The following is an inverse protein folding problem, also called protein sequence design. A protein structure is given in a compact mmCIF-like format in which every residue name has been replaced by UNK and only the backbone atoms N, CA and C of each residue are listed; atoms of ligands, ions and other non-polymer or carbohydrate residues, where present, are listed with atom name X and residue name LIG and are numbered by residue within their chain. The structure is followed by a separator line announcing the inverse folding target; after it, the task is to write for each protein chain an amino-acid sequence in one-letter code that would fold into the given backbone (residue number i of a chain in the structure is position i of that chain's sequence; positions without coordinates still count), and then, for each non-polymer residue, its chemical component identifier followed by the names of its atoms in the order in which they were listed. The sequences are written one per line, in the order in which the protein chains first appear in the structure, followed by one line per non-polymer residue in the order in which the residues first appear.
data_IF_969214711943
#
_entry.id   IF_969214711943
#
_cell.length_a   1.000
_cell.length_b   1.000
_cell.length_c   1.000
_cell.angle_alpha   90.00
_cell.angle_beta   90.00
_cell.angle_gamma   90.00
#
_symmetry.space_group_name_H-M   'P 1'
#
loop_
_entity.id
_entity.type
_entity.pdbx_description
1 polymer ?
#
# COMPACT_ATOMS: atom_id res chain seq x y z
N UNK A 1 39.78 -1.38 -4.26
CA UNK A 1 39.25 -0.30 -4.72
C UNK A 1 37.67 -0.03 -5.48
N UNK A 2 37.08 1.01 -5.12
CA UNK A 2 35.65 1.61 -5.17
C UNK A 2 35.19 1.10 -6.51
N UNK A 3 34.26 0.75 -7.21
CA UNK A 3 33.52 0.79 -8.44
C UNK A 3 32.98 2.18 -9.05
N UNK A 4 33.96 2.62 -10.12
CA UNK A 4 33.67 3.79 -10.41
C UNK A 4 31.69 3.78 -11.38
N UNK A 5 31.23 5.07 -11.41
CA UNK A 5 29.56 5.20 -11.96
C UNK A 5 30.05 6.33 -12.52
N UNK A 6 29.09 6.52 -13.87
CA UNK A 6 28.74 7.91 -14.19
C UNK A 6 27.48 8.54 -13.07
N UNK A 7 27.65 9.99 -12.59
CA UNK A 7 26.63 10.30 -12.31
C UNK A 7 25.06 11.28 -13.22
N UNK A 8 24.10 10.75 -13.19
CA UNK A 8 22.97 10.52 -14.13
C UNK A 8 22.47 11.95 -14.25
N UNK A 9 22.79 13.36 -13.40
CA UNK A 9 22.34 14.36 -13.78
C UNK A 9 23.70 15.11 -14.34
N UNK A 10 24.55 14.53 -14.59
CA UNK A 10 26.19 15.20 -14.71
C UNK A 10 27.17 14.84 -15.85
N UNK A 11 26.67 13.37 -15.80
CA UNK A 11 27.54 12.14 -16.60
C UNK A 11 28.85 12.14 -16.05
N UNK A 12 29.44 12.57 -15.27
CA UNK A 12 30.94 12.90 -14.94
C UNK A 12 31.07 11.31 -13.70
N UNK A 13 32.24 11.05 -13.67
CA UNK A 13 32.83 10.16 -13.16
C UNK A 13 32.62 9.95 -11.66
N UNK A 14 32.13 9.28 -10.33
CA UNK A 14 31.83 9.24 -9.34
C UNK A 14 31.92 7.46 -8.57
N UNK A 15 32.68 7.68 -7.10
CA UNK A 15 32.33 6.50 -6.51
C UNK A 15 31.13 5.77 -6.24
N UNK A 16 30.96 4.66 -6.46
CA UNK A 16 29.22 3.93 -6.14
C UNK A 16 29.08 4.24 -4.78
N UNK A 17 30.22 4.34 -3.93
CA UNK A 17 29.73 4.54 -2.57
C UNK A 17 29.56 6.22 -2.14
N UNK A 18 30.14 6.70 -2.70
CA UNK A 18 29.35 8.28 -2.30
C UNK A 18 28.11 8.31 -2.30
N UNK A 19 27.40 9.33 -1.41
CA UNK A 19 26.20 9.72 -1.19
C UNK A 19 25.79 10.92 -2.25
N UNK A 20 26.93 11.96 -2.70
CA UNK A 20 26.42 12.86 -3.28
C UNK A 20 27.47 13.01 -4.94
N UNK A 21 27.33 13.43 -5.50
CA UNK A 21 28.05 13.80 -6.49
C UNK A 21 28.95 14.86 -6.29
N UNK A 22 30.06 15.02 -6.38
CA UNK A 22 31.00 16.22 -5.75
C UNK A 22 31.04 16.93 -6.96
N UNK A 23 30.58 16.86 -7.93
CA UNK A 23 30.35 17.76 -9.28
C UNK A 23 29.63 18.24 -9.18
N UNK A 24 28.14 18.11 -9.29
CA UNK A 24 26.89 19.04 -9.04
C UNK A 24 26.02 18.94 -7.79
N UNK A 25 26.38 18.38 -6.50
CA UNK A 25 25.87 18.12 -5.71
C UNK A 25 24.43 16.97 -6.00
N UNK A 26 23.94 16.31 -6.51
CA UNK A 26 23.03 15.46 -7.19
C UNK A 26 22.88 14.37 -5.99
N UNK A 27 22.07 13.56 -5.70
CA UNK A 27 22.11 12.01 -4.47
C UNK A 27 22.11 10.96 -5.48
N UNK A 28 23.14 10.65 -5.32
CA UNK A 28 23.40 9.14 -5.66
C UNK A 28 22.43 8.16 -4.84
N UNK A 29 21.34 7.97 -5.69
CA UNK A 29 20.15 7.02 -5.04
C UNK A 29 20.77 5.88 -5.28
N UNK A 30 20.90 4.81 -4.35
CA UNK A 30 21.49 3.57 -4.56
C UNK A 30 20.48 2.57 -5.43
N UNK A 31 20.71 1.36 -6.47
CA UNK A 31 20.30 1.13 -7.34
C UNK A 31 19.12 -0.56 -5.99
N UNK A 32 17.80 0.24 -5.96
CA UNK A 32 17.22 -0.49 -4.64
C UNK A 32 16.83 -2.34 -4.91
N UNK A 33 17.32 -2.55 -6.48
CA UNK A 33 17.41 -4.02 -6.98
C UNK A 33 18.54 -4.63 -6.58
N UNK A 34 19.59 -4.17 -5.70
CA UNK A 34 20.36 -4.25 -4.76
C UNK A 34 20.60 -5.06 -3.37
N UNK A 35 19.36 -4.55 -2.63
CA UNK A 35 19.13 -5.08 -1.45
C UNK A 35 18.38 -6.24 -1.78
N UNK A 36 18.73 -7.32 -1.10
CA UNK A 36 18.20 -8.88 -0.90
C UNK A 36 16.51 -8.82 -0.91
N UNK A 37 16.10 -7.94 -0.14
CA UNK A 37 14.72 -8.08 -0.20
C UNK A 37 14.17 -7.80 -1.57
N UNK A 38 14.53 -7.67 -2.34
CA UNK A 38 14.31 -7.40 -3.81
C UNK A 38 14.01 -8.40 -5.20
N UNK A 39 14.85 -9.49 -4.37
CA UNK A 39 14.92 -10.70 -4.91
C UNK A 39 13.91 -11.53 -4.25
N UNK A 40 13.87 -11.33 -3.05
CA UNK A 40 12.79 -12.31 -2.33
C UNK A 40 11.05 -11.96 -2.96
N UNK A 41 11.12 -10.75 -3.10
CA UNK A 41 9.86 -10.62 -4.20
C UNK A 41 9.97 -10.87 -5.72
N UNK A 42 11.02 -11.48 -6.34
CA UNK A 42 11.57 -11.65 -7.83
C UNK A 42 10.92 -12.82 -7.61
N UNK A 43 11.25 -14.07 -6.22
CA UNK A 43 10.90 -15.01 -6.31
C UNK A 43 9.63 -16.15 -6.23
N UNK A 44 9.25 -14.96 -5.16
CA UNK A 44 7.22 -14.83 -5.00
C UNK A 44 6.52 -14.70 -6.82
N UNK A 45 7.12 -13.90 -7.15
CA UNK A 45 6.41 -14.13 -8.82
C UNK A 45 6.81 -15.01 -9.73
N UNK A 46 7.90 -15.89 -9.97
CA UNK A 46 7.93 -16.49 -10.37
C UNK A 46 7.47 -18.26 -10.39
N UNK A 47 7.47 -18.04 -8.85
CA UNK A 47 6.47 -19.49 -8.18
C UNK A 47 5.33 -19.77 -8.71
N UNK A 48 4.44 -18.83 -9.68
CA UNK A 48 3.24 -18.89 -9.96
C UNK A 48 2.73 -19.60 -11.55
N UNK A 49 4.27 -19.13 -12.50
CA UNK A 49 4.64 -19.54 -13.89
C UNK A 49 4.81 -21.06 -14.00
N UNK A 50 4.07 -22.15 -13.13
CA UNK A 50 4.65 -23.47 -12.89
C UNK A 50 4.26 -24.65 -13.05
N UNK A 51 2.77 -24.76 -13.73
CA UNK A 51 1.96 -26.08 -14.33
C UNK A 51 1.24 -25.32 -15.56
N UNK A 52 1.24 -26.27 -16.68
CA UNK A 52 0.04 -26.38 -18.05
C UNK A 52 -0.48 -27.41 -17.79
N UNK A 53 -1.77 -27.84 -17.55
CA UNK A 53 -2.19 -29.38 -18.39
C UNK A 53 -3.41 -28.59 -19.19
N UNK A 54 -3.79 -28.98 -19.91
CA UNK A 54 -4.72 -28.94 -21.05
C UNK A 54 -6.22 -29.69 -21.12
N UNK A 55 -7.00 -29.18 -20.94
CA UNK A 55 -8.48 -29.67 -21.83
C UNK A 55 -9.21 -29.60 -22.64
N UNK A 56 -9.65 -29.38 -23.84
CA UNK A 56 -10.38 -28.55 -24.76
C UNK A 56 -11.65 -29.21 -25.35
N UNK A 57 -12.47 -28.39 -25.12
CA UNK A 57 -14.13 -28.41 -25.50
C UNK A 57 -14.68 -27.23 -26.25
N UNK A 58 -14.09 -27.00 -27.10
CA UNK A 58 -15.15 -26.02 -27.67
C UNK A 58 -16.95 -26.26 -28.27
N UNK A 59 -17.42 -25.30 -28.30
CA UNK A 59 -18.67 -24.65 -28.86
C UNK A 59 -18.97 -23.50 -28.68
N UNK A 60 -18.33 -22.27 -29.12
CA UNK A 60 -18.96 -21.95 -30.46
C UNK A 60 -19.94 -20.76 -30.91
N UNK A 61 -19.99 -19.83 -31.07
CA UNK A 61 -21.45 -18.95 -32.10
C UNK A 61 -21.30 -17.91 -31.61
N UNK A 62 -21.18 -16.82 -32.03
CA UNK A 62 -22.23 -15.46 -32.60
C UNK A 62 -21.58 -14.17 -32.23
N UNK A 63 -21.26 -13.39 -33.14
CA UNK A 63 -21.49 -11.88 -33.74
C UNK A 63 -22.22 -10.80 -32.81
N UNK A 64 -22.01 -9.26 -33.01
CA UNK A 64 -21.23 -8.67 -33.87
C UNK A 64 -21.02 -7.16 -34.00
N UNK A 65 -20.53 -6.43 -33.97
CA UNK A 65 -21.02 -4.81 -34.51
C UNK A 65 -21.76 -4.07 -33.44
N UNK A 66 -21.22 -2.61 -33.00
CA UNK A 66 -20.60 -0.91 -33.54
C UNK A 66 -20.93 -0.22 -33.00
N UNK A 67 -20.14 0.77 -32.84
CA UNK A 67 -20.10 2.21 -32.99
C UNK A 67 -21.35 3.02 -32.72
N UNK A 68 -20.87 3.91 -32.15
CA UNK A 68 -21.01 5.42 -32.06
C UNK A 68 -20.79 6.56 -31.07
N UNK A 69 -20.36 7.77 -31.66
CA UNK A 69 -19.89 8.99 -30.98
C UNK A 69 -21.27 10.21 -30.84
N UNK A 70 -21.05 11.16 -29.77
CA UNK A 70 -20.89 12.35 -29.98
C UNK A 70 -21.33 13.20 -28.46
N UNK A 71 -21.22 14.27 -28.06
CA UNK A 71 -20.84 15.30 -27.83
C UNK A 71 -21.94 16.15 -28.44
N UNK A 72 -22.10 17.59 -27.79
CA UNK A 72 -21.39 18.81 -27.81
C UNK A 72 -21.34 19.33 -26.40
N UNK A 73 -20.62 20.37 -26.27
CA UNK A 73 -20.53 21.71 -25.32
C UNK A 73 -21.82 22.39 -25.84
N UNK A 74 -22.09 23.63 -25.04
CA UNK A 74 -21.59 25.15 -24.23
C UNK A 74 -22.89 26.12 -23.85
N UNK A 75 -22.88 27.06 -22.55
CA UNK A 75 -21.84 27.66 -22.17
C UNK A 75 -22.60 28.50 -21.95
N UNK A 76 -22.05 29.29 -20.32
CA UNK A 76 -22.07 30.89 -19.45
C UNK A 76 -23.59 31.08 -19.36
N UNK A 77 -23.92 32.54 -18.87
CA UNK A 77 -23.53 33.09 -17.21
C UNK A 77 -24.45 33.48 -16.79
N UNK A 78 -24.42 34.87 -15.48
CA UNK A 78 -23.93 34.82 -14.57
C UNK A 78 -24.56 35.59 -13.72
N UNK A 79 -25.19 35.54 -12.68
CA UNK A 79 -26.42 36.76 -11.50
C UNK A 79 -25.39 36.70 -9.85
N UNK A 80 -25.49 37.58 -9.19
CA UNK A 80 -24.69 38.12 -8.13
C UNK A 80 -25.47 37.41 -6.59
N UNK A 81 -24.26 36.75 -5.70
CA UNK A 81 -24.30 37.44 -4.42
C UNK A 81 -25.27 37.18 -3.43
N UNK A 82 -24.88 37.08 -1.83
CA UNK A 82 -25.20 36.87 -0.76
C UNK A 82 -26.58 36.48 0.40
N UNK A 83 -26.07 35.24 0.79
CA UNK A 83 -26.72 35.07 2.23
C UNK A 83 -28.17 34.36 1.92
N UNK A 84 -27.84 33.22 2.96
CA UNK A 84 -27.30 33.14 4.66
C UNK A 84 -26.34 31.88 4.44
N UNK A 85 -25.47 31.36 5.36
CA UNK A 85 -25.04 30.42 5.57
C UNK A 85 -25.93 29.22 6.43
N UNK A 86 -26.29 28.00 5.48
CA UNK A 86 -26.96 27.46 6.17
C UNK A 86 -26.03 25.59 6.35
N UNK A 87 -25.74 25.64 7.71
CA UNK A 87 -24.71 24.44 7.87
C UNK A 87 -25.07 23.19 7.01
N UNK A 88 -24.82 22.92 5.75
CA UNK A 88 -24.60 21.98 4.81
C UNK A 88 -23.75 20.57 5.24
N UNK A 89 -24.97 19.37 5.82
CA UNK A 89 -24.09 18.50 5.80
C UNK A 89 -22.83 17.88 4.50
N UNK A 90 -22.05 17.53 5.57
CA UNK A 90 -20.75 17.54 4.63
C UNK A 90 -20.71 16.07 3.58
N UNK A 91 -21.30 15.97 2.28
CA UNK A 91 -21.23 15.22 1.76
C UNK A 91 -19.95 14.32 1.75
N UNK A 92 -19.34 13.77 2.25
CA UNK A 92 -18.44 12.97 2.34
C UNK A 92 -18.12 12.12 0.97
N UNK A 93 -16.67 12.64 0.47
CA UNK A 93 -16.64 12.37 -0.88
C UNK A 93 -16.53 10.36 -1.08
N UNK A 94 -17.06 10.23 -2.20
CA UNK A 94 -17.53 8.33 -2.57
C UNK A 94 -15.92 7.97 -2.55
N UNK A 95 -14.99 8.53 -2.96
CA UNK A 95 -13.46 7.73 -3.11
C UNK A 95 -13.50 7.74 -1.61
N UNK A 96 -14.02 8.74 -0.05
CA UNK A 96 -13.39 8.43 1.26
C UNK A 96 -14.07 7.13 1.83
N UNK A 97 -15.53 7.24 1.42
CA UNK A 97 -16.42 6.05 1.73
C UNK A 97 -16.28 4.63 1.42
N UNK A 98 -14.88 4.60 0.49
CA UNK A 98 -14.74 3.91 -0.59
C UNK A 98 -13.47 2.87 0.65
N UNK A 99 -12.62 4.08 1.02
CA UNK A 99 -11.20 3.95 2.14
C UNK A 99 -12.14 3.09 2.67
N UNK A 100 -12.52 3.87 3.69
CA UNK A 100 -13.31 3.51 4.95
C UNK A 100 -13.41 1.99 4.89
N UNK A 101 -14.25 1.23 3.71
CA UNK A 101 -14.96 0.19 3.41
C UNK A 101 -13.68 -1.02 3.04
N UNK A 102 -12.57 -0.58 2.63
CA UNK A 102 -11.47 -1.06 2.87
C UNK A 102 -10.62 -1.59 3.32
N UNK A 103 -10.61 -0.54 4.22
CA UNK A 103 -9.72 -0.43 5.54
C UNK A 103 -10.30 -1.25 6.74
N UNK A 104 -11.79 -1.35 6.70
CA UNK A 104 -12.49 -2.36 7.04
C UNK A 104 -12.52 -3.73 7.02
N UNK A 105 -11.92 -4.02 5.92
CA UNK A 105 -12.27 -5.54 4.79
C UNK A 105 -10.71 -5.90 6.08
N UNK A 106 -9.74 -5.03 5.40
CA UNK A 106 -8.47 -5.25 5.91
C UNK A 106 -7.82 -5.42 7.31
N UNK A 107 -9.04 -4.54 8.32
CA UNK A 107 -8.61 -4.67 9.54
C UNK A 107 -9.16 -6.31 9.68
N UNK A 108 -10.40 -6.52 9.37
CA UNK A 108 -11.43 -7.53 9.46
C UNK A 108 -10.71 -9.39 9.32
N UNK A 109 -9.88 -8.94 8.07
CA UNK A 109 -9.59 -9.86 7.67
C UNK A 109 -8.18 -10.33 6.97
N UNK A 110 -7.33 -9.24 7.30
CA UNK A 110 -5.72 -9.43 7.66
C UNK A 110 -4.80 -8.64 9.04
N UNK A 111 -5.82 -7.97 10.20
CA UNK A 111 -5.40 -8.24 11.15
C UNK A 111 -4.30 -6.99 11.11
N UNK A 112 -4.75 -6.18 10.05
CA UNK A 112 -3.57 -4.66 9.93
C UNK A 112 -3.33 -3.69 11.34
N UNK A 113 -2.33 -2.85 11.73
CA UNK A 113 -2.12 -2.14 11.90
C UNK A 113 -2.47 -1.02 11.47
N UNK A 114 -2.60 -0.14 12.54
CA UNK A 114 -3.25 1.26 12.10
C UNK A 114 -2.06 2.12 11.08
N UNK A 115 -0.69 1.99 11.21
CA UNK A 115 0.14 2.18 10.22
C UNK A 115 0.30 1.35 9.12
N UNK A 116 0.43 0.30 9.24
CA UNK A 116 0.17 -1.07 7.81
C UNK A 116 -0.69 -0.96 6.96
N UNK A 117 -2.29 -0.53 7.78
CA UNK A 117 -3.42 0.04 7.14
C UNK A 117 -3.16 1.18 6.25
N UNK A 118 -2.78 2.43 7.06
CA UNK A 118 -2.77 3.22 5.59
C UNK A 118 -1.79 3.18 5.06
N UNK A 119 -0.74 3.13 4.66
CA UNK A 119 0.60 2.22 3.83
C UNK A 119 -0.15 1.38 2.46
N UNK A 120 -0.82 0.16 2.97
CA UNK A 120 -1.95 -0.65 2.54
C UNK A 120 -3.01 0.36 1.50
N UNK A 121 -3.68 1.17 1.78
CA UNK A 121 -4.47 2.11 1.33
C UNK A 121 -4.08 3.25 0.39
N UNK A 122 -3.22 4.00 0.66
CA UNK A 122 -2.03 4.79 -0.51
C UNK A 122 -1.32 4.23 -1.02
N UNK A 123 -0.77 2.75 -1.05
CA UNK A 123 0.43 2.11 -1.89
C UNK A 123 0.11 1.83 -3.51
N UNK A 124 1.27 2.64 -4.01
CA UNK A 124 1.00 2.36 -5.42
C UNK A 124 0.97 0.92 -6.32
N UNK A 125 0.78 -0.37 -5.22
CA UNK A 125 0.73 -1.95 -5.20
C UNK A 125 -0.88 -2.04 -4.80
N UNK A 126 -1.20 -1.02 -3.62
CA UNK A 126 -2.19 -1.59 -3.16
C UNK A 126 -3.94 -0.44 -3.51
N UNK A 127 -4.11 -0.20 -2.71
CA UNK A 127 -6.27 0.70 -3.32
C UNK A 127 -5.63 1.56 -4.02
N UNK A 128 -4.33 2.77 -3.83
CA UNK A 128 -4.10 3.86 -4.76
C UNK A 128 -5.14 5.21 -3.86
N UNK A 129 -5.77 4.76 -3.22
CA UNK A 129 -6.39 6.18 -2.48
C UNK A 129 -5.20 7.71 -1.82
N UNK A 130 -5.96 8.59 -2.45
CA UNK A 130 -5.65 9.51 -1.60
C UNK A 130 -5.40 9.49 -0.45
N UNK A 131 -4.31 10.51 0.07
CA UNK A 131 -3.28 10.18 1.72
C UNK A 131 -4.80 11.11 2.17
N UNK A 132 -6.06 11.95 2.05
CA UNK A 132 -6.73 12.47 2.54
C UNK A 132 -7.83 11.48 2.63
N UNK A 133 -8.34 10.43 1.62
CA UNK A 133 -9.18 9.71 2.07
C UNK A 133 -8.54 8.52 2.71
N UNK A 134 -7.71 8.04 2.84
CA UNK A 134 -7.01 7.10 3.49
C UNK A 134 -6.74 7.73 5.02
N UNK A 135 -6.62 8.70 5.70
CA UNK A 135 -6.72 9.09 6.52
C UNK A 135 -7.49 9.37 7.41
N UNK A 136 -8.66 9.79 6.21
CA UNK A 136 -10.08 9.84 7.19
C UNK A 136 -10.50 8.19 7.16
N UNK A 137 -10.23 7.11 6.26
CA UNK A 137 -10.53 6.11 6.94
C UNK A 137 -9.96 5.57 7.68
N UNK A 138 -8.68 6.17 8.49
CA UNK A 138 -8.19 5.67 9.59
C UNK A 138 -9.02 6.38 11.10
N UNK A 139 -9.20 7.97 10.92
CA UNK A 139 -10.02 8.36 11.85
C UNK A 139 -11.27 8.16 11.63
N UNK A 140 -11.85 7.14 10.96
CA UNK A 140 -13.50 7.00 11.12
C UNK A 140 -13.30 5.38 11.46
N UNK A 141 -12.44 4.65 10.88
CA UNK A 141 -12.22 3.18 11.64
C UNK A 141 -12.44 2.87 12.81
N UNK A 142 -13.95 2.15 13.36
CA UNK A 142 -13.89 1.51 14.77
C UNK A 142 -13.34 0.04 14.17
N UNK A 143 -12.15 0.25 14.72
CA UNK A 143 -10.99 -0.99 14.68
C UNK A 143 -10.05 -1.01 16.43
N UNK A 144 -10.20 -2.76 16.58
CA UNK A 144 -9.50 -2.78 17.56
C UNK A 144 -8.26 -3.62 17.05
N UNK A 145 -7.44 -2.44 17.58
CA UNK A 145 -6.02 -2.41 17.20
C UNK A 145 -5.14 -3.72 18.13
N UNK A 146 -5.36 -3.72 19.23
CA UNK A 146 -4.66 -5.25 20.61
C UNK A 146 -5.58 -6.38 20.06
N UNK A 147 -6.42 -6.50 19.55
CA UNK A 147 -7.20 -7.79 18.70
C UNK A 147 -6.28 -8.07 17.32
N UNK A 148 -6.69 -6.74 16.63
CA UNK A 148 -5.43 -7.11 15.04
C UNK A 148 -4.09 -7.67 15.96
N UNK A 149 -3.41 -7.04 16.64
CA UNK A 149 -2.05 -7.80 17.26
C UNK A 149 -1.98 -8.79 17.86
N UNK A 150 -3.11 -8.84 18.45
CA UNK A 150 -2.96 -10.56 19.21
C UNK A 150 -3.67 -11.60 17.91
N UNK A 151 -4.23 -11.22 17.02
CA UNK A 151 -4.47 -12.18 16.20
C UNK A 151 -3.39 -12.13 15.08
N UNK A 152 -2.26 -11.05 14.65
CA UNK A 152 -1.30 -11.54 14.20
C UNK A 152 -0.37 -12.27 14.92
N UNK A 153 -0.44 -12.07 16.27
CA UNK A 153 0.56 -13.02 17.44
C UNK A 153 0.23 -14.28 17.26
N UNK A 154 -1.05 -14.52 17.18
CA UNK A 154 -1.46 -16.09 16.77
C UNK A 154 -1.30 -16.76 16.12
N UNK A 155 -1.14 -16.09 14.53
CA UNK A 155 -1.17 -16.68 13.08
C UNK A 155 0.54 -16.68 13.13
N UNK A 156 1.49 -15.46 13.33
CA UNK A 156 3.28 -16.09 13.67
C UNK A 156 3.48 -16.99 14.37
N UNK A 157 2.74 -17.19 15.77
CA UNK A 157 2.99 -18.42 16.74
C UNK A 157 2.47 -19.63 15.94
N UNK A 158 1.15 -19.67 15.38
CA UNK A 158 0.97 -21.11 14.86
C UNK A 158 1.19 -21.53 13.77
N UNK A 159 1.64 -20.61 12.67
CA UNK A 159 1.85 -21.06 11.44
C UNK A 159 3.27 -20.63 10.80
N UNK A 160 4.00 -20.24 12.24
CA UNK A 160 5.72 -19.50 11.80
C UNK A 160 6.22 -20.06 12.78
N UNK A 161 5.48 -21.04 13.76
CA UNK A 161 6.31 -21.54 15.17
C UNK A 161 7.28 -20.59 15.89
N UNK A 162 7.09 -18.94 15.58
CA UNK A 162 7.87 -17.95 16.26
C UNK A 162 7.40 -17.71 17.90
N UNK A 163 8.83 -17.50 18.55
CA UNK A 163 8.77 -17.24 19.61
C UNK A 163 8.30 -15.63 19.87
N UNK A 164 7.42 -15.66 20.98
CA UNK A 164 6.82 -14.44 21.81
C UNK A 164 8.09 -13.37 21.79
N UNK A 165 9.34 -13.32 22.20
CA UNK A 165 10.02 -12.56 21.57
C UNK A 165 9.91 -12.03 20.23
N UNK A 166 10.50 -13.07 19.45
CA UNK A 166 10.38 -12.76 17.80
C UNK A 166 9.23 -12.12 17.06
N UNK A 167 7.69 -13.00 18.17
CA UNK A 167 6.65 -11.81 17.41
C UNK A 167 6.39 -10.50 17.72
N UNK A 168 6.68 -10.05 19.17
CA UNK A 168 6.99 -8.36 19.77
C UNK A 168 7.73 -8.02 18.65
N UNK A 169 9.09 -8.56 18.40
CA UNK A 169 9.72 -7.49 17.17
C UNK A 169 9.56 -7.83 15.85
N UNK A 170 8.91 -8.72 15.59
CA UNK A 170 7.93 -8.22 14.12
C UNK A 170 6.13 -7.83 14.14
N UNK A 171 5.63 -7.36 15.15
CA UNK A 171 4.68 -6.47 15.48
C UNK A 171 5.30 -5.21 15.47
N UNK A 172 6.13 -4.87 15.67
CA UNK A 172 6.57 -3.56 15.79
C UNK A 172 7.44 -3.58 14.76
N UNK A 173 7.91 -4.28 14.06
CA UNK A 173 9.01 -3.98 12.97
C UNK A 173 9.00 -2.82 12.14
N UNK A 174 9.46 -2.31 11.70
CA UNK A 174 9.16 -0.97 10.04
C UNK A 174 9.16 -1.50 8.83
N UNK A 175 9.64 -2.88 9.01
CA UNK A 175 9.12 -3.78 7.42
C UNK A 175 8.13 -5.19 7.50
N UNK A 176 8.02 -5.20 9.25
CA UNK A 176 7.04 -6.23 9.44
C UNK A 176 5.17 -5.08 9.80
N UNK A 177 5.05 -5.86 11.35
CA UNK A 177 3.62 -5.17 10.84
C UNK A 177 3.16 -3.52 11.59
N UNK A 178 4.17 -2.97 11.56
CA UNK A 178 4.13 -1.69 12.20
C UNK A 178 2.73 -1.04 13.29
N UNK A 179 2.46 -2.61 15.25
CA UNK A 179 1.81 -1.77 15.75
C UNK A 179 3.12 -0.96 17.06
N UNK A 180 1.81 -0.28 17.40
CA UNK A 180 2.71 0.04 18.52
C UNK A 180 3.16 -0.80 19.60
N UNK A 181 4.30 -0.47 20.35
CA UNK A 181 5.09 -1.12 21.61
C UNK A 181 4.39 -1.54 22.46
N UNK A 182 3.20 -0.64 22.70
CA UNK A 182 1.84 -1.25 23.67
C UNK A 182 0.93 -2.10 23.43
N UNK A 183 0.10 -2.24 21.74
CA UNK A 183 -0.39 -3.22 21.38
C UNK A 183 0.34 -4.62 20.55
N UNK A 184 1.36 -4.55 20.73
CA UNK A 184 2.55 -5.21 20.64
C UNK A 184 2.36 -6.43 21.89
N UNK A 185 2.85 -5.69 22.87
CA UNK A 185 3.09 -6.10 24.15
C UNK A 185 1.73 -6.68 25.03
N UNK A 186 0.61 -6.25 24.36
CA UNK A 186 -0.72 -7.13 24.49
C UNK A 186 -0.75 -8.10 24.27
N UNK A 187 -0.26 -7.98 22.65
CA UNK A 187 -0.58 -9.19 21.88
C UNK A 187 0.44 -10.72 22.44
N UNK A 188 1.10 -10.07 23.23
CA UNK A 188 2.35 -11.06 23.87
C UNK A 188 1.69 -11.53 25.23
N UNK A 189 1.01 -10.92 26.21
CA UNK A 189 0.65 -10.83 27.54
C UNK A 189 -0.51 -11.08 27.29
N UNK A 190 -1.30 -11.82 26.26
CA UNK A 190 -2.49 -12.33 25.82
C UNK A 190 -2.12 -13.72 24.69
N UNK A 191 -1.47 -14.34 24.64
CA UNK A 191 -0.71 -15.28 24.11
C UNK A 191 -0.50 -16.18 24.85
N UNK A 192 -1.18 -17.49 24.09
CA UNK A 192 -1.51 -18.71 24.82
C UNK A 192 -0.67 -19.84 24.35
#
# INVERSE_FOLDING_TARGET
MGKMIQCKDCSKEISSSAKFCPSCGAKNKKPFYKKVWFWLFTVIIIGIMGNAVSNDSKLNTGNKQEVSQNQKTEENAPVKENAPVKEKAEDVPTEYKSALKKAKVYSDNMSMSKVGLYDQLTSEYGEKFTAEAAQYAIDNINADWNKNALNKAKIYQKDMAMSPSAIYDQLISEYGEKFTPEEAQYAIDNLE
#
